data_IF_177867316285
#
_entry.id   IF_177867316285
#
_cell.length_a   1.000
_cell.length_b   1.000
_cell.length_c   1.000
_cell.angle_alpha   90.00
_cell.angle_beta   90.00
_cell.angle_gamma   90.00
#
_symmetry.space_group_name_H-M   'P 1'
#
loop_
_entity.id
_entity.type
_entity.pdbx_description
1 polymer ?
#
# COMPACT_ATOMS: atom_id res chain seq x y z
N UNK A 1 -15.23 -12.65 -18.26
CA UNK A 1 -13.51 -13.00 -17.47
C UNK A 1 -12.43 -11.94 -17.80
N UNK A 2 -12.05 -11.86 -16.47
CA UNK A 2 -11.13 -10.67 -16.46
C UNK A 2 -9.67 -11.01 -17.77
N UNK A 3 -9.71 -9.83 -18.39
CA UNK A 3 -8.33 -10.51 -19.14
C UNK A 3 -7.21 -10.07 -18.91
N UNK A 4 -6.49 -10.91 -19.14
CA UNK A 4 -4.83 -11.22 -18.28
C UNK A 4 -4.32 -9.37 -18.74
N UNK A 5 -4.26 -9.02 -19.81
CA UNK A 5 -4.22 -7.24 -20.00
C UNK A 5 -4.26 -6.60 -18.76
N UNK A 6 -5.97 -6.66 -18.36
CA UNK A 6 -5.94 -5.56 -17.20
C UNK A 6 -5.31 -5.74 -16.13
N UNK A 7 -4.80 -6.83 -15.52
CA UNK A 7 -3.77 -7.12 -15.00
C UNK A 7 -2.31 -5.94 -15.05
N UNK A 8 -1.92 -6.27 -16.52
CA UNK A 8 -0.97 -5.70 -16.90
C UNK A 8 -0.96 -4.68 -16.53
N UNK A 9 -1.75 -3.58 -16.70
CA UNK A 9 -2.03 -1.86 -16.61
C UNK A 9 -2.66 -1.98 -15.02
N UNK A 10 -2.80 -2.38 -14.28
CA UNK A 10 -2.66 -2.16 -12.45
C UNK A 10 -1.82 -2.54 -12.15
N UNK A 11 -0.97 -3.34 -12.34
CA UNK A 11 0.30 -3.17 -11.70
C UNK A 11 1.08 -2.68 -12.12
N UNK A 12 1.29 -1.09 -12.59
CA UNK A 12 1.97 -0.18 -12.59
C UNK A 12 1.82 0.95 -12.63
N UNK A 13 0.01 1.11 -12.58
CA UNK A 13 -0.81 1.94 -11.69
C UNK A 13 -0.30 1.82 -10.45
N UNK A 14 -0.26 0.72 -9.80
CA UNK A 14 -0.33 0.35 -8.46
C UNK A 14 1.05 0.75 -7.53
N UNK A 15 2.26 0.58 -8.38
CA UNK A 15 3.31 0.76 -8.06
C UNK A 15 3.93 2.30 -8.16
N UNK A 16 3.57 2.59 -9.39
CA UNK A 16 3.90 3.83 -9.83
C UNK A 16 3.44 4.85 -8.39
N UNK A 17 1.62 4.56 -7.70
CA UNK A 17 1.18 5.26 -7.35
C UNK A 17 1.43 4.92 -5.77
N UNK A 18 2.09 3.90 -5.52
CA UNK A 18 2.71 3.34 -3.81
C UNK A 18 4.09 4.29 -4.05
N UNK A 19 4.82 4.09 -4.95
CA UNK A 19 6.42 4.79 -5.56
C UNK A 19 6.25 6.43 -4.91
N UNK A 20 5.18 7.03 -5.76
CA UNK A 20 4.87 8.52 -5.23
C UNK A 20 4.32 8.44 -4.39
N UNK A 21 3.51 7.59 -3.21
CA UNK A 21 3.02 8.60 -2.06
C UNK A 21 3.93 8.14 -1.01
N UNK A 22 4.71 7.26 -1.34
CA UNK A 22 6.12 6.99 0.00
C UNK A 22 7.16 7.82 -0.42
N UNK A 23 7.52 8.81 -1.61
CA UNK A 23 8.13 9.92 -1.90
C UNK A 23 7.53 10.66 -1.29
N UNK A 24 6.18 11.27 -1.39
CA UNK A 24 5.80 12.30 -1.32
C UNK A 24 5.60 12.36 0.81
N UNK A 25 5.31 11.07 1.04
CA UNK A 25 5.49 11.21 2.48
C UNK A 25 7.01 11.11 2.88
N UNK A 26 8.21 10.83 2.39
CA UNK A 26 9.45 11.27 2.59
C UNK A 26 10.05 12.47 2.56
N UNK A 27 8.91 12.66 2.21
CA UNK A 27 9.37 14.48 1.49
C UNK A 27 9.01 15.53 2.69
N UNK A 28 7.96 14.92 2.92
CA UNK A 28 7.27 15.81 3.63
C UNK A 28 7.88 15.63 5.13
N UNK A 29 8.12 14.58 5.48
CA UNK A 29 8.01 14.12 6.94
C UNK A 29 8.97 15.35 7.84
N UNK A 30 8.79 15.51 8.87
CA UNK A 30 9.56 16.86 9.35
C UNK A 30 11.00 16.16 10.01
N UNK A 31 11.99 16.82 10.27
CA UNK A 31 13.30 17.13 10.53
C UNK A 31 13.03 17.48 12.15
N UNK A 32 12.74 16.25 13.01
CA UNK A 32 13.23 16.66 14.73
C UNK A 32 14.64 16.92 15.06
N UNK A 33 15.42 16.41 14.67
CA UNK A 33 16.90 17.06 14.83
C UNK A 33 17.90 17.29 13.43
N UNK A 34 18.70 18.00 13.99
CA UNK A 34 19.72 18.13 12.62
C UNK A 34 20.59 16.93 12.78
N UNK A 35 20.76 16.45 11.44
CA UNK A 35 21.51 15.04 11.42
C UNK A 35 20.70 13.87 11.59
N UNK A 36 19.51 13.24 12.32
CA UNK A 36 18.78 12.26 12.75
C UNK A 36 17.67 12.17 11.38
N UNK A 37 17.60 11.04 11.15
CA UNK A 37 17.33 10.86 10.38
C UNK A 37 15.59 10.63 10.08
N UNK A 38 15.09 11.13 9.24
CA UNK A 38 13.44 11.76 8.73
C UNK A 38 12.72 10.06 8.98
N UNK A 39 11.67 10.22 10.20
CA UNK A 39 11.03 9.76 10.47
C UNK A 39 10.00 9.29 9.24
N UNK A 40 10.10 8.74 7.95
CA UNK A 40 8.79 9.03 7.06
C UNK A 40 7.19 8.94 7.59
N UNK A 41 6.92 8.14 8.80
CA UNK A 41 5.62 7.79 9.69
C UNK A 41 5.78 9.46 10.09
N UNK A 42 6.68 9.63 10.14
CA UNK A 42 5.69 11.40 10.88
C UNK A 42 5.00 12.00 9.66
N UNK A 43 5.14 12.06 8.40
CA UNK A 43 4.51 12.42 7.46
C UNK A 43 3.07 12.57 7.76
N UNK A 44 2.69 14.19 7.70
CA UNK A 44 1.05 14.58 7.35
C UNK A 44 -0.04 14.32 6.42
N UNK A 45 1.08 13.72 5.33
CA UNK A 45 0.36 13.29 4.29
C UNK A 45 0.43 11.91 4.85
N UNK A 46 0.98 11.18 5.29
CA UNK A 46 0.53 9.99 5.66
C UNK A 46 -0.46 8.88 5.56
N UNK A 47 -1.44 9.09 6.15
CA UNK A 47 -3.16 8.85 6.44
C UNK A 47 -3.78 9.09 4.89
N UNK A 48 -3.57 10.28 4.16
CA UNK A 48 -4.17 10.30 3.20
C UNK A 48 -3.35 9.12 2.25
N UNK A 49 -2.36 9.19 2.16
CA UNK A 49 -1.37 8.28 1.04
C UNK A 49 -2.14 6.73 1.25
N UNK A 50 -2.28 6.39 2.54
CA UNK A 50 -2.95 4.89 2.71
C UNK A 50 -4.50 4.99 2.47
N UNK A 51 -5.18 5.94 2.58
CA UNK A 51 -6.23 6.23 2.26
C UNK A 51 -6.81 5.57 0.71
N UNK A 52 -5.63 6.73 -0.13
CA UNK A 52 -5.59 6.74 -1.72
C UNK A 52 -4.68 5.38 -2.04
N UNK A 53 -4.51 4.68 -1.16
CA UNK A 53 -3.78 3.46 -2.14
C UNK A 53 -4.45 2.40 -1.78
N UNK A 54 -5.39 2.14 -0.51
CA UNK A 54 -6.52 1.37 -0.17
C UNK A 54 -7.49 1.22 -0.82
N UNK A 55 -8.38 2.59 -1.33
CA UNK A 55 -9.18 2.63 -2.68
C UNK A 55 -8.48 2.13 -3.89
N UNK A 56 -6.99 2.33 -4.43
CA UNK A 56 -6.66 2.15 -5.92
C UNK A 56 -6.31 0.59 -6.17
N UNK A 57 -5.72 -0.37 -4.69
CA UNK A 57 -6.22 -1.39 -4.45
C UNK A 57 -6.96 -2.77 -4.50
N UNK A 58 -8.17 -1.70 -4.07
CA UNK A 58 -9.49 -2.27 -3.76
C UNK A 58 -10.42 -2.23 -5.01
N UNK A 59 -9.67 -0.93 -5.72
CA UNK A 59 -10.59 -0.57 -7.36
C UNK A 59 -9.52 -1.73 -8.20
N UNK A 60 -8.07 -2.23 -8.14
CA UNK A 60 -7.66 -3.33 -9.05
C UNK A 60 -8.02 -4.68 -8.57
N UNK A 61 -8.61 -4.82 -7.34
CA UNK A 61 -9.20 -6.15 -6.79
C UNK A 61 -10.72 -6.47 -7.25
N UNK A 62 -11.24 -5.13 -7.49
CA UNK A 62 -12.59 -5.11 -8.31
C UNK A 62 -12.47 -5.67 -9.26
N UNK A 63 -11.42 -5.28 -10.17
CA UNK A 63 -11.39 -5.11 -11.79
C UNK A 63 -10.27 -6.53 -11.75
N UNK A 64 -9.57 -6.72 -10.99
CA UNK A 64 -8.81 -8.23 -11.18
C UNK A 64 -9.18 -9.02 -9.98
N UNK A 65 -9.96 -9.39 -9.52
CA UNK A 65 -9.93 -10.37 -8.47
C UNK A 65 -9.05 -11.35 -7.74
N UNK A 66 -8.59 -11.75 -9.02
CA UNK A 66 -7.40 -13.03 -8.98
C UNK A 66 -6.20 -12.27 -8.03
N UNK A 67 -5.78 -11.34 -8.23
CA UNK A 67 -4.45 -10.49 -7.34
C UNK A 67 -5.46 -10.50 -6.03
N UNK A 68 -6.30 -10.10 -5.69
CA UNK A 68 -6.80 -10.42 -4.05
C UNK A 68 -5.74 -9.34 -3.30
N UNK A 69 -5.54 -9.91 -2.42
CA UNK A 69 -3.96 -9.25 -1.40
C UNK A 69 -3.01 -9.40 -2.07
N UNK A 70 -2.87 -9.75 -3.15
CA UNK A 70 -0.96 -9.12 -3.71
C UNK A 70 -1.31 -7.90 -4.32
N UNK A 71 -3.13 -7.06 -3.86
CA UNK A 71 -2.72 -5.45 -4.65
C UNK A 71 -2.43 -4.50 -3.84
N UNK A 72 -2.80 -5.09 -2.47
CA UNK A 72 -2.68 -4.11 -1.31
C UNK A 72 -0.72 -4.20 -0.65
N UNK A 73 -0.73 -5.92 -1.15
CA UNK A 73 1.32 -5.95 -0.86
C UNK A 73 1.66 -5.15 -2.03
N UNK A 74 1.20 -5.27 -3.19
CA UNK A 74 1.90 -4.20 -4.77
C UNK A 74 2.03 -3.22 -4.04
N UNK A 75 0.99 -2.43 -3.27
CA UNK A 75 1.07 -1.01 -3.11
C UNK A 75 1.81 -0.35 -1.91
N UNK A 76 1.76 -1.85 -0.92
CA UNK A 76 2.53 -1.06 0.10
C UNK A 76 4.14 -1.33 0.07
N UNK A 77 4.38 -2.06 -0.99
CA UNK A 77 5.73 -2.80 -1.23
C UNK A 77 7.07 -1.52 -1.22
N UNK A 78 6.98 -0.30 -1.57
CA UNK A 78 7.38 0.88 -1.63
C UNK A 78 7.88 1.51 -0.54
N UNK A 79 6.77 1.18 0.83
CA UNK A 79 7.06 1.99 1.84
C UNK A 79 7.66 0.68 3.22
N UNK A 80 7.46 -0.96 2.26
CA UNK A 80 8.21 -1.37 3.20
C UNK A 80 9.91 -1.81 2.60
N UNK A 81 9.89 -1.25 1.65
CA UNK A 81 11.22 -0.64 1.19
C UNK A 81 12.56 0.25 1.74
N UNK A 82 11.53 1.49 2.32
CA UNK A 82 12.00 2.51 2.97
C UNK A 82 12.08 2.05 4.02
N UNK A 83 11.22 1.41 4.50
CA UNK A 83 11.29 0.99 6.49
C UNK A 83 12.45 -0.05 6.03
N UNK A 84 12.63 -1.28 5.36
CA UNK A 84 14.45 -1.72 5.62
C UNK A 84 15.26 -0.62 5.38
N UNK A 85 15.21 -0.22 4.08
CA UNK A 85 16.53 0.69 4.56
C UNK A 85 16.91 1.18 5.41
N UNK A 86 15.84 2.52 5.96
CA UNK A 86 16.26 3.12 6.79
C UNK A 86 16.64 1.84 8.48
N UNK A 87 15.65 0.86 8.62
CA UNK A 87 16.11 0.46 9.72
C UNK A 87 17.67 -0.72 9.33
N UNK A 88 17.79 -1.01 8.05
CA UNK A 88 19.15 -1.54 7.90
C UNK A 88 20.25 -0.89 8.36
N UNK A 89 20.31 0.80 7.62
CA UNK A 89 21.30 1.68 7.29
C UNK A 89 21.51 2.19 8.96
N UNK A 90 20.32 2.38 9.83
CA UNK A 90 20.86 3.16 10.64
C UNK A 90 21.12 2.87 12.20
N UNK A 91 20.53 0.74 12.10
CA UNK A 91 21.48 0.84 13.41
C UNK A 91 20.52 0.84 14.50
N UNK A 92 19.45 0.81 14.37
CA UNK A 92 18.18 0.91 15.70
C UNK A 92 17.11 1.76 15.92
N UNK A 93 16.71 2.73 14.90
CA UNK A 93 15.97 3.55 15.28
C UNK A 93 14.35 2.95 14.85
N UNK A 94 14.09 2.21 15.08
CA UNK A 94 13.04 1.38 14.42
C UNK A 94 12.03 0.53 15.17
N UNK A 95 12.47 0.88 16.57
CA UNK A 95 11.69 -0.19 17.87
C UNK A 95 9.85 0.81 17.83
N UNK A 96 10.10 1.95 17.35
CA UNK A 96 8.46 2.27 17.48
C UNK A 96 7.73 2.08 16.19
N UNK A 97 8.50 1.59 15.35
CA UNK A 97 7.74 1.44 14.02
C UNK A 97 7.05 0.40 13.52
N UNK A 98 6.83 -0.75 14.52
CA UNK A 98 6.48 -2.10 14.01
C UNK A 98 4.72 -1.91 14.18
N UNK A 99 3.99 -1.34 15.06
CA UNK A 99 3.00 -1.03 14.88
C UNK A 99 2.50 -0.26 13.88
N UNK A 100 3.17 0.73 13.46
CA UNK A 100 2.36 1.40 12.02
C UNK A 100 2.75 0.35 11.03
N UNK A 101 3.56 -0.46 10.55
CA UNK A 101 3.90 -1.62 9.61
C UNK A 101 2.55 -2.21 9.59
N UNK A 102 2.28 -2.68 10.92
CA UNK A 102 0.90 -3.48 11.08
C UNK A 102 0.09 -3.40 10.90
N UNK A 103 -0.42 -2.08 11.43
CA UNK A 103 -2.13 -1.47 10.56
C UNK A 103 -1.67 -1.27 9.31
N UNK A 104 -0.48 -0.79 8.42
CA UNK A 104 -0.46 -0.75 6.89
C UNK A 104 -1.09 -1.64 6.41
N UNK A 105 -0.28 -3.36 6.88
CA UNK A 105 -0.40 -4.82 6.66
C UNK A 105 -1.63 -5.12 7.09
N UNK A 106 -2.50 -4.76 8.12
CA UNK A 106 -3.97 -4.71 8.21
C UNK A 106 -5.02 -4.19 7.18
N UNK A 107 -4.88 -2.81 6.85
CA UNK A 107 -5.72 -2.02 5.83
C UNK A 107 -5.56 -2.62 4.75
N UNK A 108 -3.84 -3.11 4.08
CA UNK A 108 -4.01 -2.89 2.52
C UNK A 108 -3.97 -4.54 2.36
N UNK A 109 -4.24 -5.31 3.52
CA UNK A 109 -4.97 -6.80 3.56
C UNK A 109 -6.49 -6.93 3.04
N UNK A 110 -7.07 -6.56 4.17
CA UNK A 110 -8.50 -6.30 4.26
C UNK A 110 -9.02 -5.83 3.58
N UNK A 111 -9.00 -4.53 3.11
CA UNK A 111 -9.62 -3.82 1.88
C UNK A 111 -9.68 -4.56 0.38
N UNK A 112 -8.59 -4.98 0.20
CA UNK A 112 -8.16 -5.68 -1.18
C UNK A 112 -9.42 -7.10 -0.78
N UNK A 113 -9.21 -7.69 -0.03
CA UNK A 113 -9.92 -9.11 -0.05
C UNK A 113 -11.53 -8.71 0.39
N UNK A 114 -11.78 -7.96 0.78
CA UNK A 114 -12.83 -7.09 0.74
C UNK A 114 -13.98 -6.92 -0.53
N UNK A 115 -13.01 -6.23 -1.49
CA UNK A 115 -13.28 -6.18 -2.59
C UNK A 115 -13.32 -6.98 -3.40
N UNK A 116 -12.41 -8.06 -3.51
CA UNK A 116 -12.42 -9.49 -4.44
C UNK A 116 -13.95 -10.09 -3.89
N UNK A 117 -13.62 -10.40 -2.61
CA UNK A 117 -14.89 -11.04 -2.02
C UNK A 117 -16.14 -10.62 -2.56
N UNK A 118 -16.67 -9.38 -2.74
CA UNK A 118 -17.33 -8.62 -3.18
C UNK A 118 -17.80 -8.39 -4.50
N UNK A 119 -16.73 -8.36 -5.41
CA UNK A 119 -16.88 -8.87 -6.89
C UNK A 119 -17.07 -10.19 -7.09
N UNK A 120 -16.86 -10.81 -6.43
CA UNK A 120 -16.89 -12.68 -6.76
C UNK A 120 -18.21 -12.76 -6.19
N UNK A 121 -18.91 -12.36 -5.11
CA UNK A 121 -20.63 -12.78 -5.01
C UNK A 121 -20.88 -11.81 -6.04
N UNK A 122 -20.85 -10.37 -6.48
CA UNK A 122 -21.78 -10.18 -7.82
C UNK A 122 -21.48 -10.59 -8.96
N UNK A 123 -20.54 -11.01 -9.14
CA UNK A 123 -20.55 -12.00 -10.39
C UNK A 123 -21.43 -13.10 -10.57
N UNK A 124 -21.47 -13.96 -9.37
CA UNK A 124 -22.28 -15.16 -9.26
C UNK A 124 -23.38 -14.85 -8.94
N UNK A 125 -24.47 -13.62 -8.61
CA UNK A 125 -25.44 -13.43 -8.75
C UNK A 125 -25.94 -12.74 -9.83
N UNK A 126 -25.23 -12.50 -11.05
CA UNK A 126 -25.63 -12.45 -12.21
C UNK A 126 -25.73 -13.56 -12.87
N UNK A 127 -25.10 -14.63 -12.44
CA UNK A 127 -25.25 -16.31 -13.59
C UNK A 127 -26.47 -16.54 -12.96
N UNK A 128 -26.96 -16.67 -11.59
CA UNK A 128 -28.64 -17.11 -10.90
C UNK A 128 -29.17 -16.52 -11.10
#
# INVERSE_FOLDING_TARGET
>A
MPRPTDAIVWIPVVVIAGVAAAGVCHLTSPVVSPGAPRDFFDSPLLLPAFLGLSALSGAAAWFVPQGGLWWGLLAASPFYVLLFVNVVREGGGGQGLWPVGLLFLIFYTVMPVIAALAASFAAARIRS
#
